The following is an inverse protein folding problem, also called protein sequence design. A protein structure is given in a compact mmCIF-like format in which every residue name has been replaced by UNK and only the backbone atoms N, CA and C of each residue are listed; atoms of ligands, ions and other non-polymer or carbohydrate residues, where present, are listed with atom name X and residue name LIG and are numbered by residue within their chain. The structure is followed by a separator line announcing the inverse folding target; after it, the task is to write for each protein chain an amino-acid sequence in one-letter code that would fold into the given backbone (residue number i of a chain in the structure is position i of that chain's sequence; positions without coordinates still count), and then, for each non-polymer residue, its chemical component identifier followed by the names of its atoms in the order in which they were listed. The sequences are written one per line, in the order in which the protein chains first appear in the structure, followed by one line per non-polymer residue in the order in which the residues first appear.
data_IF_555824357469
#
_entry.id   IF_555824357469
#
_cell.length_a   1.000
_cell.length_b   1.000
_cell.length_c   1.000
_cell.angle_alpha   90.00
_cell.angle_beta   90.00
_cell.angle_gamma   90.00
#
_symmetry.space_group_name_H-M   'P 1'
#
loop_
_entity.id
_entity.type
_entity.pdbx_description
1 polymer ?
#
# COMPACT_ATOMS: atom_id res chain seq x y z
N UNK A 1 -11.24 -1.70 -8.35
CA UNK A 1 -9.60 -1.76 -7.70
C UNK A 1 -8.89 -2.91 -7.60
N UNK A 2 -9.64 -4.03 -7.34
CA UNK A 2 -9.33 -5.53 -7.22
C UNK A 2 -8.82 -5.66 -8.84
N UNK A 3 -9.71 -5.50 -9.87
CA UNK A 3 -9.46 -6.06 -11.34
C UNK A 3 -8.00 -5.42 -11.75
N UNK A 4 -7.78 -4.41 -11.38
CA UNK A 4 -6.87 -3.53 -11.66
C UNK A 4 -5.36 -4.00 -11.24
N UNK A 5 -6.05 -4.42 -9.88
CA UNK A 5 -4.36 -5.23 -8.83
C UNK A 5 -4.20 -6.61 -9.83
N UNK A 6 -5.19 -7.16 -10.00
CA UNK A 6 -4.68 -8.63 -10.79
C UNK A 6 -4.73 -8.33 -12.31
N UNK A 7 -4.83 -7.20 -12.84
CA UNK A 7 -4.29 -6.90 -14.54
C UNK A 7 -2.71 -6.73 -14.19
N UNK A 8 -2.23 -5.62 -13.09
CA UNK A 8 -0.70 -5.52 -12.70
C UNK A 8 -0.19 -6.63 -12.16
N UNK A 9 -0.87 -7.72 -11.26
CA UNK A 9 -0.04 -9.03 -10.81
C UNK A 9 0.36 -9.44 -11.97
N UNK A 10 -0.36 -9.86 -13.12
CA UNK A 10 -0.84 -10.92 -14.12
C UNK A 10 1.07 -10.43 -15.29
N UNK A 11 0.85 -8.69 -15.44
CA UNK A 11 1.98 -8.67 -15.54
C UNK A 11 3.31 -8.38 -15.26
N UNK A 12 2.78 -8.13 -13.89
CA UNK A 12 4.58 -8.45 -13.29
C UNK A 12 5.17 -9.56 -13.07
N UNK A 13 4.10 -10.51 -12.64
CA UNK A 13 4.77 -12.17 -12.95
C UNK A 13 5.07 -12.54 -13.98
N UNK A 14 4.49 -12.07 -15.17
CA UNK A 14 5.21 -12.10 -16.47
C UNK A 14 6.66 -11.70 -16.90
N UNK A 15 6.95 -10.39 -16.08
CA UNK A 15 7.97 -9.26 -16.79
C UNK A 15 9.21 -9.73 -15.95
N UNK A 16 8.74 -10.40 -14.63
CA UNK A 16 10.05 -10.59 -13.60
C UNK A 16 10.61 -9.57 -13.09
N UNK A 17 10.69 -8.56 -13.73
CA UNK A 17 11.37 -6.94 -13.38
C UNK A 17 10.23 -5.78 -12.65
N UNK A 18 9.56 -6.53 -13.00
CA UNK A 18 8.57 -4.99 -12.73
C UNK A 18 8.15 -5.03 -10.95
N UNK A 19 8.43 -4.13 -9.82
CA UNK A 19 7.66 -3.83 -8.48
C UNK A 19 6.54 -3.32 -8.48
N UNK A 20 5.46 -3.59 -7.71
CA UNK A 20 4.19 -3.30 -7.95
C UNK A 20 4.26 -2.64 -6.43
N UNK A 21 3.91 -1.53 -6.29
CA UNK A 21 3.58 -1.14 -4.75
C UNK A 21 1.91 -0.73 -4.41
N UNK A 22 1.39 -0.96 -3.50
CA UNK A 22 -0.11 -1.04 -3.68
C UNK A 22 -0.43 -0.26 -2.16
N UNK A 23 -0.85 1.30 -1.98
CA UNK A 23 -1.14 1.63 -0.61
C UNK A 23 -2.21 2.69 -1.18
N UNK A 24 -3.25 3.18 0.30
CA UNK A 24 -3.78 4.67 0.29
C UNK A 24 -3.27 5.68 0.43
N UNK A 25 -3.75 6.93 0.27
CA UNK A 25 -3.33 8.40 0.36
C UNK A 25 -3.69 8.27 2.45
N UNK A 26 -4.89 8.09 2.53
CA UNK A 26 -5.25 8.51 4.33
C UNK A 26 -6.75 7.43 4.45
N UNK A 27 -7.12 7.56 5.43
CA UNK A 27 -8.48 6.07 5.50
C UNK A 27 -9.47 7.38 5.46
N UNK A 28 -10.51 6.60 5.44
CA UNK A 28 -11.58 7.67 5.31
C UNK A 28 -13.13 7.23 5.89
N UNK A 29 -14.07 7.96 6.73
CA UNK A 29 -14.95 7.72 7.43
C UNK A 29 -14.46 6.70 8.94
N UNK A 30 -13.32 6.69 9.53
CA UNK A 30 -13.08 5.21 10.31
C UNK A 30 -14.26 4.07 10.65
N UNK A 31 -14.16 3.50 9.33
CA UNK A 31 -15.17 2.53 9.32
C UNK A 31 -15.00 1.56 10.12
N UNK A 32 -15.36 0.64 11.46
CA UNK A 32 -15.55 0.00 12.20
C UNK A 32 -16.42 -0.92 11.93
N UNK A 33 -15.65 -2.14 12.17
CA UNK A 33 -16.62 -3.74 12.71
C UNK A 33 -16.94 -3.72 13.85
N UNK A 34 -18.35 -4.12 14.02
CA UNK A 34 -18.89 -4.04 15.57
C UNK A 34 -19.47 -4.77 15.80
N UNK A 35 -19.61 -4.69 17.15
CA UNK A 35 -20.26 -6.23 17.57
C UNK A 35 -21.94 -6.52 17.45
N UNK A 36 -21.70 -8.00 17.40
CA UNK A 36 -22.73 -8.74 16.51
C UNK A 36 -22.64 -8.57 15.20
N UNK A 37 -21.41 -8.92 14.87
CA UNK A 37 -21.18 -9.50 13.77
C UNK A 37 -20.59 -10.51 13.54
N UNK A 38 -20.71 -11.38 12.42
CA UNK A 38 -20.48 -13.06 11.81
C UNK A 38 -19.96 -13.21 10.73
N UNK A 39 -19.46 -14.46 10.53
CA UNK A 39 -18.88 -14.86 9.54
C UNK A 39 -19.85 -14.45 7.84
N UNK A 40 -20.73 -14.56 8.82
CA UNK A 40 -21.86 -14.60 7.33
C UNK A 40 -22.65 -12.98 6.97
N UNK A 41 -22.26 -12.11 8.23
CA UNK A 41 -22.66 -11.04 8.13
C UNK A 41 -21.97 -9.83 9.26
N UNK A 42 -21.49 -8.76 8.67
CA UNK A 42 -20.84 -7.66 8.96
C UNK A 42 -22.02 -6.89 9.24
N UNK A 43 -21.66 -6.00 10.55
CA UNK A 43 -22.38 -4.78 11.24
C UNK A 43 -21.50 -3.67 11.51
N UNK A 44 -21.02 -3.06 10.35
CA UNK A 44 -20.45 -2.10 10.25
C UNK A 44 -21.07 -0.30 10.18
N UNK A 45 -20.02 0.58 10.87
CA UNK A 45 -20.58 1.58 11.61
C UNK A 45 -19.32 2.51 10.61
N UNK A 46 -19.74 4.04 10.25
CA UNK A 46 -18.43 5.03 10.34
C UNK A 46 -18.82 6.18 11.25
N UNK A 47 -17.25 6.33 11.50
CA UNK A 47 -17.36 7.16 13.16
C UNK A 47 -16.83 8.25 12.60
N UNK A 48 -16.41 8.55 11.26
CA UNK A 48 -16.34 9.86 10.90
C UNK A 48 -16.81 9.99 9.49
N UNK A 49 -17.18 11.66 9.17
CA UNK A 49 -17.63 11.91 7.90
C UNK A 49 -16.37 12.55 7.42
N UNK A 50 -15.11 11.51 7.22
CA UNK A 50 -14.17 12.90 7.00
C UNK A 50 -13.15 11.85 6.86
N UNK A 51 -11.07 12.19 7.06
CA UNK A 51 -10.86 11.27 6.79
C UNK A 51 -10.01 10.75 8.41
N UNK A 52 -9.45 9.75 9.01
CA UNK A 52 -8.92 9.64 9.95
C UNK A 52 -7.53 9.70 10.21
N UNK A 53 -6.86 9.28 11.02
CA UNK A 53 -5.67 9.43 11.50
C UNK A 53 -5.06 7.52 11.34
N UNK A 54 -6.15 6.82 11.12
CA UNK A 54 -5.46 5.20 10.94
C UNK A 54 -3.98 4.73 10.20
N UNK A 55 -3.25 4.24 10.65
CA UNK A 55 -2.17 3.71 10.07
C UNK A 55 -2.57 2.84 8.45
N UNK A 56 -1.97 3.46 7.01
CA UNK A 56 -2.15 3.08 6.04
C UNK A 56 -1.50 1.77 5.73
N UNK A 57 -1.35 0.34 5.41
CA UNK A 57 -0.95 -1.05 4.91
C UNK A 57 -0.27 -0.30 3.38
N UNK A 58 0.93 -0.34 3.28
CA UNK A 58 1.45 -0.08 2.17
C UNK A 58 1.88 -2.12 1.82
N UNK A 59 1.60 -2.49 0.27
CA UNK A 59 1.81 -3.60 0.43
C UNK A 59 2.97 -3.63 -1.43
N UNK A 60 3.92 -4.75 -1.22
CA UNK A 60 4.38 -4.58 -2.70
C UNK A 60 4.90 -6.16 -2.83
N UNK A 61 5.32 -6.22 -4.16
CA UNK A 61 5.10 -7.59 -4.76
C UNK A 61 6.53 -7.26 -5.95
N UNK A 62 7.64 -8.05 -6.55
CA UNK A 62 8.44 -8.32 -7.00
C UNK A 62 10.25 -7.67 -6.77
N UNK A 63 10.64 -7.37 -7.53
CA UNK A 63 12.06 -6.99 -7.37
C UNK A 63 11.96 -6.07 -5.64
N UNK A 64 12.98 -5.94 -5.01
CA UNK A 64 12.86 -4.91 -4.43
C UNK A 64 11.88 -4.58 -3.39
N UNK A 65 10.79 -5.49 -3.36
CA UNK A 65 9.72 -5.40 -2.49
C UNK A 65 9.91 -5.48 -0.59
N UNK A 66 10.86 -6.13 -0.64
CA UNK A 66 11.24 -6.05 0.84
C UNK A 66 11.37 -4.56 1.43
N UNK A 67 12.35 -3.80 0.68
CA UNK A 67 12.39 -1.96 1.08
C UNK A 67 10.94 -1.71 1.40
N UNK A 68 9.94 -2.16 1.33
CA UNK A 68 8.46 -1.28 1.43
C UNK A 68 7.72 -2.33 3.17
N UNK A 69 8.34 -3.34 3.71
CA UNK A 69 8.35 -3.59 5.13
C UNK A 69 8.45 -2.76 5.63
N UNK A 70 7.97 -2.41 7.17
CA UNK A 70 7.86 -2.30 8.51
C UNK A 70 6.69 -0.52 8.30
N UNK A 71 7.23 0.26 9.47
CA UNK A 71 6.44 1.09 9.63
C UNK A 71 6.77 2.45 9.28
N UNK A 72 6.58 3.87 8.36
CA UNK A 72 7.31 4.43 8.09
C UNK A 72 6.73 5.64 7.39
N UNK A 73 7.07 6.67 7.49
CA UNK A 73 6.21 8.03 6.76
C UNK A 73 5.71 8.10 5.26
N UNK A 74 5.22 7.86 4.92
CA UNK A 74 4.71 8.08 3.05
C UNK A 74 5.51 8.70 2.68
N UNK A 75 6.17 9.54 2.76
CA UNK A 75 7.15 10.23 2.02
C UNK A 75 8.81 9.48 1.50
N UNK A 76 8.64 8.43 2.17
CA UNK A 76 10.05 7.40 2.05
C UNK A 76 9.51 6.57 0.83
N UNK A 77 8.45 6.43 0.68
CA UNK A 77 7.79 5.44 -0.69
C UNK A 77 8.82 5.94 -1.83
N UNK A 78 8.73 7.24 -2.11
CA UNK A 78 9.37 7.94 -2.87
C UNK A 78 10.84 7.63 -2.92
N UNK A 79 11.65 8.33 -1.97
CA UNK A 79 12.89 7.96 -1.83
C UNK A 79 13.43 6.29 -2.02
N UNK A 80 12.59 5.03 -1.66
CA UNK A 80 12.61 3.89 -2.17
C UNK A 80 12.63 3.52 -3.05
N UNK A 81 11.42 4.49 -4.24
CA UNK A 81 11.43 3.84 -5.72
C UNK A 81 12.66 4.37 -6.08
N UNK A 82 12.97 5.83 -6.01
CA UNK A 82 14.14 6.36 -6.90
C UNK A 82 15.41 5.58 -6.40
N UNK A 83 15.44 5.26 -5.30
CA UNK A 83 17.00 4.21 -5.04
C UNK A 83 17.20 3.20 -5.99
N UNK A 84 15.67 2.31 -5.87
CA UNK A 84 15.37 1.21 -6.93
C UNK A 84 15.84 1.61 -8.52
N UNK A 85 15.54 2.62 -8.56
CA UNK A 85 15.29 3.27 -9.99
C UNK A 85 16.82 3.70 -10.36
N UNK A 86 17.73 3.56 -9.45
CA UNK A 86 19.35 4.45 -9.39
C UNK A 86 19.13 5.90 -9.43
N UNK A 87 18.02 6.42 -9.56
CA UNK A 87 18.06 7.76 -9.50
C UNK A 87 17.83 8.65 -8.61
N UNK A 88 19.14 8.04 -7.62
CA UNK A 88 19.28 8.68 -6.04
C UNK A 88 20.88 8.92 -6.76
N UNK A 89 21.50 9.99 -6.36
CA UNK A 89 23.08 10.46 -6.48
C UNK A 89 23.57 9.87 -5.74
N UNK A 90 24.43 9.19 -6.96
CA UNK A 90 25.92 8.57 -5.52
C UNK A 90 26.61 9.79 -5.61
N UNK A 91 26.38 10.52 -4.78
CA UNK A 91 26.98 11.89 -4.20
C UNK A 91 28.37 11.23 -3.57
N UNK A 92 29.11 11.15 -4.50
CA UNK A 92 30.58 11.60 -4.20
C UNK A 92 30.67 12.20 -3.16
N UNK A 93 30.85 11.73 -1.83
CA UNK A 93 31.53 12.69 -0.87
C UNK A 93 32.31 11.77 0.07
#
# INVERSE_FOLDING_TARGET
FDKAIGAVMDFAEQDGETLVIVTADHETGGFSINQGSSMDTIVGTFNSASHTADLIPVFAYGPGAELFSGIYENTAINYKIKKLMGLTEENNR
#
